data_IF_385875288239
#
_entry.id   IF_385875288239
#
_cell.length_a   1.000
_cell.length_b   1.000
_cell.length_c   1.000
_cell.angle_alpha   90.00
_cell.angle_beta   90.00
_cell.angle_gamma   90.00
#
_symmetry.space_group_name_H-M   'P 1'
#
loop_
_entity.id
_entity.type
_entity.pdbx_description
1 polymer ?
#
# COMPACT_ATOMS: atom_id res chain seq x y z
N UNK A 1 17.89 29.61 -28.03
CA UNK A 1 18.05 29.81 -26.67
C UNK A 1 15.60 30.36 -25.93
N UNK A 2 15.53 28.98 -25.31
CA UNK A 2 14.30 29.97 -25.17
C UNK A 2 14.31 29.02 -23.29
N UNK A 3 14.15 30.10 -22.47
CA UNK A 3 14.01 29.00 -21.07
C UNK A 3 12.63 28.81 -20.66
N UNK A 4 12.46 27.24 -20.92
CA UNK A 4 11.27 27.04 -20.60
C UNK A 4 11.72 26.81 -18.88
N UNK A 5 11.13 28.08 -18.50
CA UNK A 5 10.80 28.08 -17.29
C UNK A 5 9.00 26.92 -16.47
N UNK A 6 9.45 25.70 -16.73
CA UNK A 6 8.42 25.22 -15.87
C UNK A 6 8.22 25.66 -14.01
N UNK A 7 7.57 26.47 -13.88
CA UNK A 7 7.54 27.51 -12.47
C UNK A 7 7.00 25.80 -12.25
N UNK A 8 7.43 25.15 -10.96
CA UNK A 8 7.35 24.58 -10.10
C UNK A 8 6.38 24.56 -9.00
N UNK A 9 4.96 24.67 -9.71
CA UNK A 9 4.24 25.08 -8.61
C UNK A 9 4.49 24.74 -7.27
N UNK A 10 4.92 24.70 -6.14
CA UNK A 10 5.57 24.76 -4.95
C UNK A 10 4.09 24.39 -3.85
N UNK A 11 3.21 23.35 -4.81
CA UNK A 11 2.15 23.03 -3.81
C UNK A 11 3.19 21.97 -2.36
N UNK A 12 2.89 22.75 -1.50
CA UNK A 12 3.24 22.24 -0.11
C UNK A 12 2.92 20.45 0.18
N UNK A 13 3.98 19.79 -0.65
CA UNK A 13 3.65 18.39 -0.09
C UNK A 13 3.27 17.99 0.93
N UNK A 14 2.44 17.09 1.40
CA UNK A 14 2.05 16.54 2.74
C UNK A 14 1.98 15.00 2.02
N UNK A 15 2.18 14.58 3.74
CA UNK A 15 1.99 13.26 3.75
C UNK A 15 1.03 12.95 3.79
N UNK A 16 0.70 11.71 2.75
CA UNK A 16 -0.53 11.03 1.77
C UNK A 16 -0.99 10.17 2.97
N UNK A 17 -0.85 10.29 4.99
CA UNK A 17 -1.21 9.29 5.57
C UNK A 17 -2.13 9.93 6.40
N UNK A 18 -3.41 9.85 6.49
CA UNK A 18 -4.20 10.99 7.53
C UNK A 18 -3.38 10.98 9.13
N UNK A 19 -2.98 9.91 9.23
CA UNK A 19 -2.56 9.52 10.55
C UNK A 19 -1.30 10.30 10.98
N UNK A 20 -0.92 10.48 10.19
CA UNK A 20 0.89 10.90 9.97
C UNK A 20 0.53 13.13 10.65
N UNK A 21 0.80 12.83 11.94
CA UNK A 21 1.05 14.32 12.29
C UNK A 21 2.83 14.96 12.12
N UNK A 22 3.22 14.65 11.20
CA UNK A 22 4.92 15.11 10.82
C UNK A 22 4.17 15.85 9.20
N UNK A 23 4.71 17.34 9.63
CA UNK A 23 4.47 18.28 8.69
C UNK A 23 5.78 19.06 7.99
N UNK A 24 6.30 18.88 6.92
CA UNK A 24 7.19 19.69 5.96
C UNK A 24 8.65 18.63 6.31
N UNK A 25 8.97 17.55 5.99
CA UNK A 25 10.07 16.98 5.36
C UNK A 25 10.70 17.28 3.77
N UNK A 26 11.87 18.19 3.50
CA UNK A 26 11.94 18.30 2.52
C UNK A 26 12.13 16.90 1.51
N UNK A 27 12.24 15.40 2.53
CA UNK A 27 11.92 14.71 0.96
C UNK A 27 11.18 13.80 1.25
N UNK A 28 10.02 13.45 0.39
CA UNK A 28 8.89 12.42 0.32
C UNK A 28 9.60 11.36 -0.93
N UNK A 29 8.85 10.27 -0.46
CA UNK A 29 8.97 9.17 -1.04
C UNK A 29 8.05 8.41 -1.43
N UNK A 30 7.89 7.91 -2.92
CA UNK A 30 6.30 7.49 -3.81
C UNK A 30 5.96 5.95 -2.67
N UNK A 31 4.97 6.36 -2.34
CA UNK A 31 3.76 4.96 -1.88
C UNK A 31 3.29 4.26 -2.77
N UNK A 32 1.68 3.81 -2.30
CA UNK A 32 0.70 3.24 -3.79
C UNK A 32 0.71 4.51 -4.98
N UNK A 33 -0.23 3.57 -5.56
CA UNK A 33 -0.64 4.47 -6.42
C UNK A 33 -1.85 5.04 -6.49
N UNK A 34 -2.39 6.15 -6.85
CA UNK A 34 -3.52 7.29 -6.79
C UNK A 34 -4.26 6.44 -7.68
N UNK A 35 -5.59 7.20 -7.45
CA UNK A 35 -6.64 6.98 -9.07
C UNK A 35 -6.21 7.44 -10.51
N UNK A 36 -5.69 8.99 -10.09
CA UNK A 36 -4.73 9.69 -10.82
C UNK A 36 -3.85 8.84 -11.77
N UNK A 37 -3.04 8.00 -10.93
CA UNK A 37 -1.94 7.44 -12.04
C UNK A 37 -0.79 7.51 -11.18
N UNK A 38 -0.74 8.86 -10.05
CA UNK A 38 0.23 9.46 -9.65
C UNK A 38 0.87 8.60 -8.30
N UNK A 39 1.82 8.52 -7.98
CA UNK A 39 2.25 8.22 -6.32
C UNK A 39 1.64 8.93 -5.40
N UNK A 40 1.49 8.44 -4.02
CA UNK A 40 1.21 8.89 -2.84
C UNK A 40 2.52 9.67 -2.38
N UNK A 41 2.91 10.30 -1.85
CA UNK A 41 3.52 11.13 -1.20
C UNK A 41 3.73 10.62 0.18
N UNK A 42 4.86 10.03 0.61
CA UNK A 42 5.04 9.65 1.85
C UNK A 42 6.18 10.36 2.59
N UNK A 43 6.39 10.44 3.70
CA UNK A 43 6.96 10.99 4.68
C UNK A 43 7.98 9.92 4.96
N UNK A 44 9.38 10.05 5.56
CA UNK A 44 10.28 8.95 5.40
C UNK A 44 10.16 7.62 6.33
N UNK A 45 9.48 8.01 6.96
CA UNK A 45 8.13 6.90 8.33
C UNK A 45 7.35 6.25 7.51
N UNK A 46 6.48 6.86 6.65
CA UNK A 46 5.16 6.41 6.31
C UNK A 46 5.78 5.78 5.18
N UNK A 47 6.85 5.79 4.44
CA UNK A 47 7.21 5.23 3.10
C UNK A 47 7.82 4.07 3.82
N UNK A 48 8.91 4.17 4.65
CA UNK A 48 9.33 2.64 4.97
C UNK A 48 8.60 1.62 5.82
N UNK A 49 7.18 2.17 6.41
CA UNK A 49 6.39 1.03 6.83
C UNK A 49 5.48 0.75 5.90
N UNK A 50 5.48 1.46 4.46
CA UNK A 50 5.03 0.75 3.49
C UNK A 50 5.84 -0.24 2.45
N UNK A 51 6.65 0.24 2.15
CA UNK A 51 7.88 -0.56 1.77
C UNK A 51 7.96 -1.82 1.96
N UNK A 52 7.80 -2.13 3.74
CA UNK A 52 7.79 -3.42 4.70
C UNK A 52 6.58 -3.87 4.46
N UNK A 53 5.48 -3.20 4.05
CA UNK A 53 4.33 -4.19 3.90
C UNK A 53 3.78 -3.98 5.10
N UNK A 54 3.76 -3.12 5.99
CA UNK A 54 3.43 -3.08 7.40
C UNK A 54 2.51 -1.63 7.57
N UNK A 55 2.16 -0.77 6.87
CA UNK A 55 1.35 0.14 6.65
C UNK A 55 0.44 0.42 7.22
N UNK A 56 -0.73 -0.81 7.21
CA UNK A 56 -1.97 -0.72 7.46
C UNK A 56 -1.74 -1.42 8.98
N UNK A 57 -1.19 -2.21 9.45
CA UNK A 57 -0.75 -2.77 10.67
C UNK A 57 -0.32 -2.03 11.67
N UNK A 58 0.73 -0.67 11.36
CA UNK A 58 1.05 0.41 12.02
C UNK A 58 0.15 1.42 11.92
N UNK A 59 -0.87 1.58 10.88
CA UNK A 59 -1.34 3.09 10.81
C UNK A 59 -3.06 2.86 10.35
N UNK A 60 -3.66 1.18 10.25
CA UNK A 60 -4.99 1.34 10.49
C UNK A 60 -5.25 0.01 11.13
N UNK A 61 -4.57 -0.18 12.34
CA UNK A 61 -4.89 -1.11 12.96
C UNK A 61 -6.70 -1.22 13.91
N UNK A 62 -7.08 0.17 13.94
CA UNK A 62 -8.47 -0.05 14.52
C UNK A 62 -9.35 0.15 13.35
N UNK A 63 -9.20 0.26 11.75
CA UNK A 63 -9.86 0.42 11.11
C UNK A 63 -10.47 -0.75 11.33
N UNK A 64 -11.96 -0.88 10.23
CA UNK A 64 -12.71 -2.08 10.11
C UNK A 64 -12.22 -3.01 8.86
N UNK A 65 -12.81 -3.61 8.38
CA UNK A 65 -12.26 -4.84 6.85
C UNK A 65 -11.37 -5.38 7.12
N UNK A 66 -10.28 -5.62 8.33
CA UNK A 66 -9.60 -6.46 8.55
C UNK A 66 -9.81 -7.70 8.69
N UNK A 67 -9.04 -8.82 7.50
CA UNK A 67 -9.17 -10.51 7.49
C UNK A 67 -7.94 -11.05 7.47
N UNK A 68 -8.08 -12.23 7.79
CA UNK A 68 -7.06 -13.23 7.50
C UNK A 68 -6.93 -13.79 6.77
N UNK A 69 -5.71 -14.25 5.70
CA UNK A 69 -5.40 -14.80 5.12
C UNK A 69 -5.33 -16.36 5.44
N UNK A 70 -6.38 -16.88 4.37
CA UNK A 70 -6.56 -18.41 4.63
C UNK A 70 -5.78 -19.37 5.01
N UNK A 71 -4.43 -19.20 4.03
CA UNK A 71 -3.43 -20.38 4.11
C UNK A 71 -2.45 -20.10 5.26
N UNK A 72 -1.98 -19.16 5.95
CA UNK A 72 -0.97 -18.31 6.76
C UNK A 72 -1.87 -17.63 7.77
N UNK A 73 -2.86 -17.44 8.15
CA UNK A 73 -3.58 -16.47 9.26
C UNK A 73 -3.37 -14.69 8.82
N UNK A 74 -2.23 -14.66 8.30
CA UNK A 74 -1.67 -13.42 8.44
C UNK A 74 -2.97 -12.09 8.28
N UNK A 75 -3.11 -10.95 9.25
CA UNK A 75 -4.06 -10.15 8.67
C UNK A 75 -3.66 -9.27 7.94
N UNK A 76 -4.65 -9.20 7.02
CA UNK A 76 -4.96 -8.42 5.40
C UNK A 76 -5.89 -6.96 5.82
N UNK A 77 -5.77 -6.16 5.56
CA UNK A 77 -6.18 -4.81 5.64
C UNK A 77 -7.31 -4.43 4.64
N UNK A 78 -8.64 -5.26 3.83
CA UNK A 78 -9.53 -5.26 3.13
C UNK A 78 -10.08 -3.61 2.77
N UNK A 79 -10.28 -3.53 1.39
CA UNK A 79 -10.82 -1.99 1.43
C UNK A 79 -10.16 -1.03 1.73
N UNK A 80 -8.66 -1.06 1.57
CA UNK A 80 -7.89 0.03 1.42
C UNK A 80 -7.06 0.07 0.55
N UNK A 81 -7.12 0.93 -0.14
CA UNK A 81 -6.02 1.48 -1.16
C UNK A 81 -4.45 0.71 -1.30
N UNK A 82 -4.20 1.13 -0.04
CA UNK A 82 -2.75 0.84 0.69
C UNK A 82 -2.52 -1.01 -0.20
N UNK A 83 -3.19 -1.06 0.96
CA UNK A 83 -3.34 -2.63 0.34
C UNK A 83 -3.99 -3.66 -0.87
N UNK A 84 -4.19 -2.82 -2.03
CA UNK A 84 -4.66 -3.14 -2.81
C UNK A 84 -3.76 -4.26 -3.92
N UNK A 85 -2.88 -3.76 -3.69
CA UNK A 85 -1.56 -4.62 -4.02
C UNK A 85 -0.73 -5.72 -3.07
N UNK A 86 -1.46 -6.38 -2.26
CA UNK A 86 -1.17 -7.46 -1.21
C UNK A 86 -1.84 -8.75 -0.95
N UNK A 87 -2.67 -8.45 -1.35
CA UNK A 87 -3.25 -10.21 -1.79
C UNK A 87 -4.23 -9.81 -2.89
N UNK A 88 -4.80 -11.47 -3.26
CA UNK A 88 -5.88 -12.18 -3.98
C UNK A 88 -7.09 -11.90 -3.42
N UNK A 89 -8.34 -11.71 -3.55
CA UNK A 89 -9.57 -12.03 -3.35
C UNK A 89 -9.65 -13.66 -4.53
N UNK A 90 -10.20 -14.93 -3.43
CA UNK A 90 -10.04 -16.43 -3.67
C UNK A 90 -11.58 -16.37 -4.52
N UNK A 91 -12.27 -17.31 -5.46
CA UNK A 91 -12.97 -17.41 -5.76
C UNK A 91 -14.43 -17.84 -4.94
N UNK A 92 -13.78 -18.70 -4.01
CA UNK A 92 -15.43 -18.78 -3.25
C UNK A 92 -15.12 -18.19 -2.54
N UNK A 93 -14.75 -16.81 -2.14
CA UNK A 93 -14.51 -16.07 -1.00
C UNK A 93 -13.63 -16.16 -0.17
N UNK A 94 -13.02 -15.14 0.45
CA UNK A 94 -11.92 -14.93 1.17
C UNK A 94 -10.51 -14.31 0.55
N UNK A 95 -9.78 -14.22 1.14
CA UNK A 95 -8.50 -13.64 1.20
C UNK A 95 -7.12 -14.54 1.48
N UNK A 96 -6.11 -14.10 0.26
CA UNK A 96 -4.89 -15.03 0.22
C UNK A 96 -3.79 -13.52 0.13
N UNK A 97 -2.34 -13.99 1.14
CA UNK A 97 -1.57 -12.95 0.90
C UNK A 97 -0.95 -13.21 -0.58
N UNK A 98 -0.40 -12.38 -0.91
CA UNK A 98 0.70 -12.62 -2.60
C UNK A 98 1.72 -13.28 -1.69
N UNK A 99 1.79 -14.00 -1.20
CA UNK A 99 3.35 -14.72 -0.97
C UNK A 99 2.41 -15.93 -0.60
N UNK A 100 1.72 -16.43 -0.07
CA UNK A 100 0.98 -17.35 -0.10
C UNK A 100 0.64 -18.10 -1.69
N UNK A 101 -0.42 -16.88 -2.08
CA UNK A 101 -0.69 -17.18 -3.27
C UNK A 101 0.18 -16.97 -4.88
N UNK A 102 1.49 -16.86 -4.60
CA UNK A 102 2.65 -17.28 -5.85
C UNK A 102 3.24 -18.18 -5.53
N UNK A 103 2.95 -18.82 -3.85
CA UNK A 103 3.50 -20.30 -3.51
C UNK A 103 2.09 -21.23 -4.46
N UNK A 104 1.24 -21.03 -4.12
CA UNK A 104 0.14 -21.70 -4.82
C UNK A 104 0.14 -22.04 -6.09
N UNK A 105 0.38 -21.06 -6.84
CA UNK A 105 0.60 -21.11 -8.72
C UNK A 105 1.78 -21.75 -8.32
N UNK A 106 2.71 -21.53 -7.88
CA UNK A 106 4.10 -22.71 -8.58
C UNK A 106 4.16 -23.76 -8.06
N UNK A 107 3.30 -24.12 -7.30
CA UNK A 107 2.49 -25.71 -6.68
C UNK A 107 1.67 -26.40 -8.09
N UNK A 108 0.91 -25.58 -9.13
CA UNK A 108 0.25 -26.16 -9.62
C UNK A 108 -1.03 -26.63 -9.12
N UNK A 109 -2.46 -27.58 -9.95
CA UNK A 109 -3.36 -27.15 -9.66
C UNK A 109 -2.66 -28.84 -8.20
N UNK A 110 -3.10 -29.04 -7.23
CA UNK A 110 -2.90 -30.64 -6.32
C UNK A 110 -4.25 -30.79 -6.67
N UNK A 111 -4.17 -31.43 -8.09
CA UNK A 111 -5.66 -32.62 -8.52
C UNK A 111 -5.65 -33.85 -6.87
N UNK A 112 -6.59 -33.61 -6.20
CA UNK A 112 -6.46 -34.80 -5.18
C UNK A 112 -7.72 -35.70 -5.82
#
# INVERSE_FOLDING_TARGET
PFPSSSSMSSSSRFCFNRECSEFNLEHYRPGWRLRTGDFADLCDRCASAYEQGKFCDIFHLRASGWRCCESCGKKIHCGCVVSTSSFILLDAGGVECLACARKNFALGPKFS
#
